data_IF_683026673473
#
_entry.id   IF_683026673473
#
_cell.length_a   1.000
_cell.length_b   1.000
_cell.length_c   1.000
_cell.angle_alpha   90.00
_cell.angle_beta   90.00
_cell.angle_gamma   90.00
#
_symmetry.space_group_name_H-M   'P 1'
#
loop_
_entity.id
_entity.type
_entity.pdbx_description
1 polymer ?
#
# COMPACT_ATOMS: atom_id res chain seq x y z
N UNK A 1 7.26 15.03 13.55
CA UNK A 1 8.34 13.77 13.72
C UNK A 1 7.51 12.71 12.77
N UNK A 2 8.09 12.17 12.06
CA UNK A 2 7.94 11.67 10.68
C UNK A 2 7.73 10.05 11.35
N UNK A 3 6.31 9.96 11.22
CA UNK A 3 5.82 8.40 11.73
C UNK A 3 6.69 7.37 11.28
N UNK A 4 7.33 6.23 12.16
CA UNK A 4 8.30 5.39 11.89
C UNK A 4 7.30 4.29 10.45
N UNK A 5 6.46 4.01 10.42
CA UNK A 5 5.65 3.69 9.48
C UNK A 5 5.65 3.63 8.45
N UNK A 6 5.88 5.59 7.69
CA UNK A 6 6.47 5.66 6.60
C UNK A 6 7.98 5.20 6.06
N UNK A 7 8.87 5.16 6.98
CA UNK A 7 9.86 4.72 6.86
C UNK A 7 9.95 2.99 6.63
N UNK A 8 9.49 2.28 6.78
CA UNK A 8 9.02 0.50 6.89
C UNK A 8 8.22 0.50 5.72
N UNK A 9 7.65 1.42 4.84
CA UNK A 9 6.66 1.34 3.64
C UNK A 9 7.66 1.95 2.72
N UNK A 10 8.79 2.94 2.59
CA UNK A 10 9.50 3.06 1.59
C UNK A 10 10.69 2.35 1.75
N UNK A 11 10.73 1.58 2.85
CA UNK A 11 11.94 -0.11 2.80
C UNK A 11 11.59 -1.09 1.40
N UNK A 12 9.91 -1.49 2.58
CA UNK A 12 9.15 -2.19 1.81
C UNK A 12 9.21 -2.25 0.07
N UNK A 13 8.64 -0.51 -0.24
CA UNK A 13 9.21 -0.01 -1.79
C UNK A 13 10.56 -0.49 -2.30
N UNK A 14 11.72 -0.21 -2.05
CA UNK A 14 12.57 -0.01 -2.33
C UNK A 14 12.88 -1.76 -2.25
N UNK A 15 12.31 -2.84 -1.84
CA UNK A 15 12.47 -4.68 -1.96
C UNK A 15 11.26 -4.51 -3.46
N UNK A 16 10.53 -3.91 -2.99
CA UNK A 16 9.77 -4.14 -4.61
C UNK A 16 10.65 -3.76 -5.90
N UNK A 17 11.26 -2.99 -5.71
CA UNK A 17 12.83 -2.29 -6.89
C UNK A 17 13.61 -3.09 -6.43
N UNK A 18 14.01 -4.04 -5.96
CA UNK A 18 15.03 -4.84 -5.78
C UNK A 18 14.65 -6.50 -5.91
N UNK A 19 13.07 -6.41 -6.71
CA UNK A 19 12.61 -7.99 -7.03
C UNK A 19 12.51 -8.47 -6.11
N UNK A 20 12.44 -8.02 -4.66
CA UNK A 20 11.94 -8.87 -3.68
C UNK A 20 10.74 -8.44 -3.23
N UNK A 21 9.63 -9.49 -4.65
CA UNK A 21 8.36 -8.83 -4.43
C UNK A 21 7.50 -9.87 -3.16
N UNK A 22 7.88 -10.81 -2.72
CA UNK A 22 7.39 -11.54 -2.04
C UNK A 22 7.32 -11.31 -0.42
N UNK A 23 8.40 -10.55 -0.37
CA UNK A 23 8.73 -9.48 1.21
C UNK A 23 8.07 -8.67 1.27
N UNK A 24 7.89 -7.92 0.11
CA UNK A 24 7.15 -6.54 0.14
C UNK A 24 6.04 -6.76 0.23
N UNK A 25 5.27 -7.90 -0.55
CA UNK A 25 3.92 -8.17 -0.54
C UNK A 25 3.41 -8.82 1.24
N UNK A 26 4.30 -9.50 1.36
CA UNK A 26 3.89 -9.97 2.96
C UNK A 26 3.95 -8.73 3.96
N UNK A 27 4.49 -7.74 3.97
CA UNK A 27 4.69 -6.47 4.75
C UNK A 27 3.18 -6.01 4.42
N UNK A 28 3.20 -5.72 3.05
CA UNK A 28 2.12 -4.56 2.71
C UNK A 28 0.46 -5.93 3.33
N UNK A 29 0.11 -7.06 2.82
CA UNK A 29 -0.57 -7.83 3.38
C UNK A 29 -0.46 -7.95 5.29
N UNK A 30 0.26 -8.10 6.09
CA UNK A 30 0.29 -7.53 7.67
C UNK A 30 0.24 -6.23 7.69
N UNK A 31 0.31 -5.39 7.15
CA UNK A 31 -0.29 -3.72 7.23
C UNK A 31 -1.58 -3.59 6.92
N UNK A 32 -2.19 -4.31 5.65
CA UNK A 32 -3.28 -5.07 5.64
C UNK A 32 -4.81 -4.94 6.53
N UNK A 33 -4.23 -6.37 7.40
CA UNK A 33 -5.04 -6.76 8.51
C UNK A 33 -5.41 -6.16 9.51
N UNK A 34 -4.54 -5.26 9.72
CA UNK A 34 -4.76 -4.10 10.94
C UNK A 34 -5.01 -2.83 10.51
N UNK A 35 -5.01 -2.34 9.18
CA UNK A 35 -5.42 -1.47 8.84
C UNK A 35 -5.84 -1.54 6.97
N UNK A 36 -7.05 -2.15 7.02
CA UNK A 36 -7.59 -3.04 5.68
C UNK A 36 -7.83 -1.92 4.60
N UNK A 37 -7.79 -0.20 5.25
CA UNK A 37 -7.75 0.88 4.37
C UNK A 37 -6.33 1.87 4.20
N UNK A 38 -5.15 1.08 4.18
CA UNK A 38 -3.86 1.83 3.73
C UNK A 38 -3.60 2.03 2.49
N UNK A 39 -4.03 3.10 2.37
CA UNK A 39 -3.68 3.46 0.56
C UNK A 39 -2.33 3.26 0.18
N UNK A 40 -1.15 3.36 1.24
CA UNK A 40 0.42 3.33 0.99
C UNK A 40 0.79 1.73 0.85
N UNK A 41 0.27 0.69 1.85
CA UNK A 41 0.00 -0.70 1.49
C UNK A 41 -0.51 -1.32 0.29
N UNK A 42 -1.97 -0.75 0.18
CA UNK A 42 -2.50 -1.16 -1.31
C UNK A 42 -1.71 -0.52 -2.80
N UNK A 43 -1.13 0.17 -2.59
CA UNK A 43 -0.14 0.99 -3.62
C UNK A 43 0.91 -0.10 -4.13
N UNK A 44 1.12 -0.32 -2.47
CA UNK A 44 3.06 -1.49 -2.58
C UNK A 44 2.42 -2.74 -3.15
N UNK A 45 1.61 -3.25 -2.59
CA UNK A 45 0.91 -4.70 -2.97
C UNK A 45 0.47 -4.16 -4.32
N UNK A 46 0.00 -3.32 -5.07
CA UNK A 46 -0.43 -3.38 -6.82
C UNK A 46 0.86 -3.15 -7.29
N UNK A 47 1.75 -2.39 -7.24
CA UNK A 47 3.28 -2.18 -7.66
C UNK A 47 3.73 -3.64 -7.96
N UNK A 48 3.67 -4.22 -6.79
CA UNK A 48 4.16 -5.83 -6.65
C UNK A 48 4.05 -7.01 -7.27
N UNK A 49 2.51 -6.76 -7.64
CA UNK A 49 1.69 -7.59 -8.55
C UNK A 49 2.12 -6.86 -9.99
N UNK A 50 1.93 -5.78 -10.42
CA UNK A 50 2.39 -5.15 -11.68
C UNK A 50 4.02 -6.32 -11.94
N UNK A 51 4.49 -5.74 -11.16
CA UNK A 51 6.03 -6.49 -11.45
C UNK A 51 5.94 -8.07 -11.61
N UNK A 52 5.30 -8.42 -10.89
CA UNK A 52 5.02 -9.72 -11.33
C UNK A 52 4.33 -10.14 -12.76
N UNK A 53 3.82 -9.26 -13.32
CA UNK A 53 2.74 -9.82 -14.50
C UNK A 53 1.55 -10.06 -13.81
N UNK A 54 1.50 -10.06 -12.79
CA UNK A 54 -0.45 -10.21 -12.23
C UNK A 54 -1.05 -9.35 -12.47
N UNK A 55 -1.51 -8.85 -13.51
CA UNK A 55 -2.26 -7.49 -13.72
C UNK A 55 -4.00 -8.28 -13.57
N UNK A 56 -4.23 -8.86 -13.55
CA UNK A 56 -5.41 -9.16 -12.76
C UNK A 56 -5.72 -8.81 -11.46
N UNK A 57 -4.73 -9.63 -10.55
CA UNK A 57 -4.69 -8.87 -9.03
C UNK A 57 -4.03 -7.61 -9.00
N UNK A 58 -3.13 -6.77 -9.26
CA UNK A 58 -3.00 -5.80 -9.58
C UNK A 58 -4.19 -4.94 -9.96
N UNK A 59 -4.98 -5.41 -10.82
CA UNK A 59 -6.27 -4.30 -11.06
C UNK A 59 -7.22 -4.38 -9.87
N UNK A 60 -7.60 -5.48 -9.27
CA UNK A 60 -8.19 -5.73 -8.28
C UNK A 60 -7.77 -4.42 -6.84
N UNK A 61 -6.09 -4.88 -6.50
CA UNK A 61 -5.72 -3.98 -5.41
C UNK A 61 -6.03 -2.35 -5.91
N UNK A 62 -5.85 -2.46 -7.34
CA UNK A 62 -5.80 -0.67 -7.74
C UNK A 62 -7.06 -0.45 -7.18
N UNK A 63 -8.37 -1.08 -7.54
CA UNK A 63 -9.67 -0.34 -7.55
C UNK A 63 -9.90 -0.68 -5.50
N UNK A 64 -9.14 -1.35 -4.43
CA UNK A 64 -9.59 -1.18 -3.52
C UNK A 64 -8.46 0.23 -2.63
N UNK A 65 -7.48 -0.01 -3.44
CA UNK A 65 -6.68 1.73 -3.13
C UNK A 65 -7.43 2.63 -3.61
N UNK A 66 -8.00 2.52 -4.76
CA UNK A 66 -9.20 3.93 -5.61
C UNK A 66 -10.13 4.45 -4.32
N UNK A 67 -10.88 3.04 -3.65
CA UNK A 67 -11.67 3.05 -2.98
C UNK A 67 -11.49 3.77 -1.52
N UNK A 68 -10.18 2.87 -1.14
CA UNK A 68 -9.33 3.24 0.69
C UNK A 68 -8.89 4.98 0.26
N UNK A 69 -8.39 5.62 -0.94
CA UNK A 69 -8.15 6.88 -0.91
C UNK A 69 -9.52 7.37 -1.13
N UNK A 70 -10.36 7.28 -1.82
CA UNK A 70 -11.53 7.91 -1.91
C UNK A 70 -12.04 8.56 -0.46
N UNK A 71 -12.07 7.14 0.34
CA UNK A 71 -12.98 7.27 1.44
C UNK A 71 -11.88 8.24 2.61
N UNK A 72 -10.24 7.99 2.50
CA UNK A 72 -9.38 8.48 3.29
C UNK A 72 -9.10 10.19 2.79
N UNK A 73 -9.30 10.86 1.62
CA UNK A 73 -9.20 11.87 1.35
C UNK A 73 -10.56 13.02 2.07
N UNK A 74 -11.94 12.43 2.05
CA UNK A 74 -12.81 12.73 2.78
C UNK A 74 -12.40 12.57 4.51
N UNK A 75 -12.09 11.66 5.26
CA UNK A 75 -11.91 11.53 6.54
C UNK A 75 -10.45 12.22 7.11
N UNK A 76 -9.57 12.83 6.08
CA UNK A 76 -8.23 13.73 6.30
C UNK A 76 -8.35 14.79 6.41
N UNK A 77 -9.95 15.53 5.89
CA UNK A 77 -9.88 17.30 5.66
C UNK A 77 -10.28 17.68 6.70
N UNK A 78 -10.89 16.61 8.12
CA UNK A 78 -11.24 17.54 9.39
C UNK A 78 -10.30 17.08 10.23
N UNK A 79 -9.27 17.60 10.88
CA UNK A 79 -9.02 17.95 11.95
C UNK A 79 -7.43 18.58 11.99
N UNK A 80 -7.31 19.76 11.70
CA UNK A 80 -6.14 20.37 12.72
C UNK A 80 -6.87 21.90 12.72
N UNK A 81 -7.57 21.39 14.02
CA UNK A 81 -7.63 22.24 14.84
C UNK A 81 -6.38 22.81 15.95
#
# INVERSE_FOLDING_TARGET
TTDQKYIKLQDAMHSVQKGKLGEAEAVYRRDLKWHKNNGWSLFGLWKSLEKQGKINEADQTYQDFKKSWADSDITLTRSRI
#
